data_IF_845648841011
#
_entry.id   IF_845648841011
#
_cell.length_a   1.000
_cell.length_b   1.000
_cell.length_c   1.000
_cell.angle_alpha   90.00
_cell.angle_beta   90.00
_cell.angle_gamma   90.00
#
_symmetry.space_group_name_H-M   'P 1'
#
loop_
_entity.id
_entity.type
_entity.pdbx_description
1 polymer ?
#
# COMPACT_ATOMS: atom_id res chain seq x y z
N UNK A 1 -33.28 -24.96 32.55
CA UNK A 1 -31.92 -25.21 32.23
C UNK A 1 -32.34 -24.06 30.44
N UNK A 2 -31.21 -22.88 30.60
CA UNK A 2 -31.08 -21.82 29.72
C UNK A 2 -30.48 -23.15 28.51
N UNK A 3 -31.76 -23.15 27.47
CA UNK A 3 -30.71 -23.97 26.12
C UNK A 3 -30.81 -23.23 25.31
N UNK A 4 -29.34 -22.41 24.77
CA UNK A 4 -29.11 -21.90 23.81
C UNK A 4 -29.56 -22.77 22.56
N UNK A 5 -30.31 -22.06 21.10
CA UNK A 5 -30.47 -22.48 19.99
C UNK A 5 -29.09 -22.05 18.97
N UNK A 6 -28.56 -23.14 18.22
CA UNK A 6 -28.13 -22.58 17.18
C UNK A 6 -27.80 -21.45 16.41
N UNK A 7 -29.01 -21.40 15.88
CA UNK A 7 -29.19 -20.38 15.52
C UNK A 7 -29.32 -18.57 16.39
N UNK A 8 -29.39 -18.76 17.75
CA UNK A 8 -29.06 -18.13 18.55
C UNK A 8 -27.74 -17.42 19.21
N UNK A 9 -26.75 -18.55 19.16
CA UNK A 9 -25.54 -18.05 19.10
C UNK A 9 -24.94 -17.67 17.40
N UNK A 10 -25.40 -18.41 16.59
CA UNK A 10 -24.89 -17.45 15.08
C UNK A 10 -25.25 -16.12 15.03
N UNK A 11 -26.27 -15.83 15.34
CA UNK A 11 -26.94 -14.69 15.96
C UNK A 11 -26.02 -14.00 16.15
N UNK A 12 -25.61 -13.84 17.70
CA UNK A 12 -24.41 -13.00 18.11
C UNK A 12 -23.30 -13.19 17.87
N UNK A 13 -22.65 -14.21 17.00
CA UNK A 13 -21.08 -14.35 16.79
C UNK A 13 -21.12 -13.55 15.13
N UNK A 14 -22.45 -13.79 14.38
CA UNK A 14 -22.22 -13.47 12.99
C UNK A 14 -21.63 -11.96 12.57
N UNK A 15 -21.86 -11.30 13.29
CA UNK A 15 -21.67 -9.70 13.26
C UNK A 15 -20.43 -9.05 14.06
N UNK A 16 -20.13 -9.67 14.51
CA UNK A 16 -18.65 -10.20 15.05
C UNK A 16 -17.57 -10.71 14.09
N UNK A 17 -17.96 -11.70 13.61
CA UNK A 17 -17.01 -12.63 12.98
C UNK A 17 -16.52 -12.13 11.30
N UNK A 18 -17.87 -12.06 10.51
CA UNK A 18 -17.15 -11.48 8.88
C UNK A 18 -16.30 -9.88 9.20
N UNK A 19 -16.59 -8.89 10.09
CA UNK A 19 -15.60 -7.66 10.38
C UNK A 19 -14.49 -8.59 10.61
N UNK A 20 -14.16 -9.40 12.02
CA UNK A 20 -13.09 -9.89 12.27
C UNK A 20 -12.36 -10.40 11.24
N UNK A 21 -12.80 -12.23 10.02
CA UNK A 21 -11.86 -12.15 9.07
C UNK A 21 -11.60 -11.05 7.75
N UNK A 22 -12.06 -9.91 7.63
CA UNK A 22 -12.18 -9.37 6.87
C UNK A 22 -11.20 -8.16 7.55
N UNK A 23 -11.00 -7.50 8.67
CA UNK A 23 -10.00 -6.59 9.65
C UNK A 23 -8.65 -7.49 9.10
N UNK A 24 -8.86 -8.85 9.85
CA UNK A 24 -7.69 -9.84 9.99
C UNK A 24 -7.03 -9.73 8.69
N UNK A 25 -7.61 -10.06 7.43
CA UNK A 25 -6.99 -9.81 6.34
C UNK A 25 -6.33 -8.80 5.54
N UNK A 26 -7.22 -7.40 6.39
CA UNK A 26 -6.65 -6.17 6.01
C UNK A 26 -5.06 -6.06 6.86
N UNK A 27 -5.28 -6.51 8.10
CA UNK A 27 -4.11 -5.96 8.94
C UNK A 27 -2.94 -7.30 8.62
N UNK A 28 -3.21 -7.97 7.69
CA UNK A 28 -1.87 -9.20 7.15
C UNK A 28 -1.01 -8.83 5.85
N UNK A 29 -1.84 -7.85 5.26
CA UNK A 29 -0.96 -7.22 3.98
C UNK A 29 -0.74 -5.79 4.57
N UNK A 30 -1.73 -4.59 4.55
CA UNK A 30 -1.87 -3.62 4.81
C UNK A 30 -0.07 -3.31 5.18
N UNK A 31 0.65 -2.60 5.00
CA UNK A 31 1.96 -1.62 5.28
C UNK A 31 1.64 -1.27 7.16
N UNK A 32 2.73 -1.20 7.59
CA UNK A 32 2.95 -0.78 8.86
C UNK A 32 2.36 -1.97 9.65
N UNK A 33 1.13 -2.53 9.80
CA UNK A 33 0.25 -3.89 10.62
C UNK A 33 0.95 -5.47 9.94
N UNK A 34 1.45 -5.13 9.02
CA UNK A 34 1.81 -6.32 8.85
C UNK A 34 3.44 -6.63 8.86
N UNK A 35 4.28 -5.38 9.17
CA UNK A 35 5.73 -5.39 9.80
C UNK A 35 5.62 -6.63 10.98
N UNK A 36 6.97 -6.88 10.52
CA UNK A 36 7.27 -8.36 11.53
C UNK A 36 7.89 -8.00 13.30
N UNK A 37 7.84 -6.75 13.81
CA UNK A 37 8.25 -5.85 14.59
C UNK A 37 6.51 -6.10 15.48
N UNK A 38 5.39 -6.49 14.58
CA UNK A 38 4.65 -6.31 15.82
C UNK A 38 3.86 -7.80 15.80
N UNK A 39 3.79 -8.35 16.91
CA UNK A 39 3.70 -9.99 17.18
C UNK A 39 1.99 -10.34 16.74
N UNK A 40 2.11 -11.83 16.07
CA UNK A 40 0.63 -12.21 15.62
C UNK A 40 -0.67 -12.02 16.46
N UNK A 41 -0.26 -12.57 17.97
CA UNK A 41 -0.89 -12.03 19.05
C UNK A 41 -1.87 -11.11 18.83
N UNK A 42 -1.07 -9.63 19.03
CA UNK A 42 -2.04 -8.81 19.30
C UNK A 42 -2.07 -8.12 18.04
N UNK A 43 -1.88 -8.35 16.35
CA UNK A 43 -2.61 -8.33 15.48
C UNK A 43 -4.18 -9.22 15.34
N UNK A 44 -3.98 -10.51 16.13
CA UNK A 44 -5.29 -10.94 16.15
C UNK A 44 -5.77 -10.30 16.90
N UNK A 45 -5.51 -9.32 18.18
CA UNK A 45 -6.71 -9.05 19.26
C UNK A 45 -6.83 -7.73 18.64
N UNK A 46 -5.86 -6.99 17.81
CA UNK A 46 -6.53 -5.45 17.93
C UNK A 46 -7.81 -5.77 16.68
N UNK A 47 -7.18 -7.10 15.73
CA UNK A 47 -8.37 -7.33 14.69
C UNK A 47 -9.46 -7.44 15.13
N UNK A 48 -9.94 -8.33 16.36
CA UNK A 48 -11.20 -8.42 17.11
C UNK A 48 -11.46 -7.53 17.76
N UNK A 49 -11.06 -6.89 18.75
CA UNK A 49 -11.35 -5.35 19.09
C UNK A 49 -12.34 -4.39 17.83
N UNK A 50 -11.34 -4.21 16.92
CA UNK A 50 -11.86 -3.05 15.76
C UNK A 50 -13.37 -4.22 15.21
N UNK A 51 -13.27 -5.49 15.71
CA UNK A 51 -14.84 -6.02 14.75
C UNK A 51 -16.12 -5.88 15.74
N UNK A 52 -15.58 -5.95 16.88
CA UNK A 52 -16.36 -5.74 18.28
C UNK A 52 -16.84 -4.06 18.10
N UNK A 53 -16.05 -3.33 18.02
CA UNK A 53 -16.11 -1.83 18.02
C UNK A 53 -17.32 -1.32 16.75
N UNK A 54 -17.08 -2.47 15.41
CA UNK A 54 -17.77 -1.83 14.20
C UNK A 54 -18.87 -2.71 14.04
N UNK A 55 -19.32 -3.28 15.10
CA UNK A 55 -20.89 -4.33 14.96
C UNK A 55 -22.04 -3.15 15.25
N UNK A 56 -21.85 -1.79 15.64
CA UNK A 56 -22.86 -1.14 15.85
C UNK A 56 -22.96 -0.16 14.48
N UNK A 57 -22.17 -0.51 14.02
CA UNK A 57 -22.37 0.72 12.45
C UNK A 57 -22.57 0.19 11.36
N UNK A 58 -22.40 -1.30 11.38
CA UNK A 58 -22.42 -2.54 9.91
C UNK A 58 -24.23 -2.37 10.01
N UNK A 59 -24.15 -2.70 8.69
CA UNK A 59 -25.99 -3.20 8.08
C UNK A 59 -25.72 -4.60 9.12
N UNK A 60 -27.21 -5.11 9.15
CA UNK A 60 -27.47 -6.25 9.38
C UNK A 60 -26.86 -7.26 8.54
N UNK A 61 -25.94 -8.16 9.01
CA UNK A 61 -25.41 -9.30 8.34
C UNK A 61 -26.20 -10.25 8.33
N UNK A 62 -26.24 -10.84 7.12
CA UNK A 62 -27.46 -12.26 7.19
C UNK A 62 -26.34 -13.41 8.16
N UNK A 63 -27.33 -14.37 8.63
CA UNK A 63 -27.26 -15.48 9.45
C UNK A 63 -26.88 -16.46 8.34
N UNK A 64 -25.49 -16.60 8.52
CA UNK A 64 -25.09 -17.60 7.91
C UNK A 64 -24.77 -19.25 8.53
N UNK A 65 -25.36 -20.06 8.31
CA UNK A 65 -25.06 -21.53 9.14
C UNK A 65 -23.09 -21.74 8.96
N UNK A 66 -22.44 -21.83 9.69
CA UNK A 66 -20.98 -22.25 9.45
C UNK A 66 -21.06 -23.84 8.77
N UNK A 67 -21.92 -24.17 9.03
CA UNK A 67 -22.02 -26.08 8.64
C UNK A 67 -22.36 -25.87 7.11
N UNK A 68 -23.48 -24.30 6.71
CA UNK A 68 -23.60 -24.30 5.21
C UNK A 68 -22.50 -24.35 3.92
N UNK A 69 -23.47 -24.49 2.76
CA UNK A 69 -22.37 -24.54 1.78
C UNK A 69 -21.74 -23.11 1.52
N UNK A 70 -22.48 -22.56 1.65
CA UNK A 70 -22.43 -20.96 1.60
C UNK A 70 -21.14 -20.19 2.53
N UNK A 71 -21.26 -20.81 3.81
CA UNK A 71 -20.12 -20.15 4.76
C UNK A 71 -18.53 -19.83 3.93
N UNK A 72 -17.94 -20.99 3.19
CA UNK A 72 -16.81 -21.13 2.71
C UNK A 72 -17.12 -19.88 1.59
N UNK A 73 -17.88 -20.08 1.02
CA UNK A 73 -18.02 -18.52 0.06
C UNK A 73 -17.91 -17.47 0.40
N UNK A 74 -18.87 -17.20 1.46
CA UNK A 74 -18.71 -16.06 2.46
C UNK A 74 -17.30 -15.75 3.55
N UNK A 75 -16.67 -16.68 3.55
CA UNK A 75 -15.30 -16.85 3.99
C UNK A 75 -13.97 -16.23 3.28
N UNK A 76 -14.57 -16.68 2.28
CA UNK A 76 -13.36 -16.43 0.81
C UNK A 76 -13.52 -15.41 0.78
N UNK A 77 -14.69 -14.99 0.41
CA UNK A 77 -15.48 -13.31 0.22
C UNK A 77 -14.67 -12.16 0.99
N UNK A 78 -14.55 -12.56 2.21
CA UNK A 78 -14.27 -11.52 3.26
C UNK A 78 -12.68 -11.40 3.51
N UNK A 79 -12.56 -12.65 3.57
CA UNK A 79 -10.81 -12.48 3.21
C UNK A 79 -10.16 -11.44 2.05
N UNK A 80 -11.31 -12.47 0.86
CA UNK A 80 -10.85 -11.81 -0.61
C UNK A 80 -10.78 -9.88 -0.88
N UNK A 81 -11.78 -9.75 -0.02
CA UNK A 81 -11.91 -8.39 0.09
C UNK A 81 -11.15 -7.65 0.92
N UNK A 82 -10.65 -7.96 2.19
CA UNK A 82 -9.95 -7.78 3.16
C UNK A 82 -8.31 -7.68 2.77
N UNK A 83 -7.94 -8.85 1.50
CA UNK A 83 -6.64 -8.87 1.12
C UNK A 83 -6.69 -7.88 -0.16
N UNK A 84 -7.76 -7.39 -0.72
CA UNK A 84 -7.61 -6.85 -2.24
C UNK A 84 -7.41 -5.16 -1.46
N UNK A 85 -8.26 -4.61 -0.25
CA UNK A 85 -8.15 -2.99 0.32
C UNK A 85 -6.60 -2.65 1.04
N UNK A 86 -5.89 -4.22 1.80
CA UNK A 86 -4.30 -4.03 2.13
C UNK A 86 -3.75 -3.88 1.15
N UNK A 87 -3.76 -4.77 0.19
CA UNK A 87 -3.13 -4.72 -1.13
C UNK A 87 -3.15 -3.25 -1.84
N UNK A 88 -4.08 -2.72 -1.82
CA UNK A 88 -4.21 -1.53 -2.96
C UNK A 88 -3.63 -0.40 -1.68
N UNK A 89 -3.66 -0.29 -0.27
CA UNK A 89 -2.37 0.54 0.30
C UNK A 89 -1.36 0.17 0.16
N UNK A 90 -0.94 -0.96 0.07
CA UNK A 90 0.54 -1.58 -0.58
C UNK A 90 1.07 -1.30 -1.36
N UNK A 91 -0.04 -1.10 -2.44
CA UNK A 91 0.29 -0.47 -4.01
C UNK A 91 1.14 1.11 -3.93
N UNK A 92 0.10 1.66 -2.50
CA UNK A 92 0.44 2.91 -2.68
C UNK A 92 2.30 3.18 -2.18
N UNK A 93 2.50 2.24 -1.00
CA UNK A 93 3.84 2.45 -0.25
C UNK A 93 4.93 2.06 -1.44
N UNK A 94 4.57 0.83 -2.23
CA UNK A 94 5.22 0.38 -3.35
C UNK A 94 5.49 1.65 -4.57
N UNK A 95 4.68 2.24 -4.80
CA UNK A 95 4.32 3.55 -5.39
C UNK A 95 5.87 4.82 -4.95
N UNK A 96 5.56 4.69 -3.55
CA UNK A 96 6.76 5.91 -2.81
C UNK A 96 8.26 5.24 -3.28
N UNK A 97 8.39 3.64 -3.00
CA UNK A 97 9.53 3.21 -3.20
C UNK A 97 10.31 2.79 -4.45
N UNK A 98 9.18 2.66 -5.24
CA UNK A 98 9.85 2.97 -6.40
C UNK A 98 10.09 3.89 -7.36
N UNK A 99 9.37 5.36 -6.70
CA UNK A 99 9.76 6.16 -7.29
C UNK A 99 11.30 6.19 -6.40
N UNK A 100 11.59 6.29 -5.17
CA UNK A 100 12.72 6.59 -4.52
C UNK A 100 13.58 5.42 -5.44
N UNK A 101 13.43 4.30 -5.89
CA UNK A 101 14.31 3.16 -6.51
C UNK A 101 14.99 4.38 -7.94
N UNK A 102 13.91 4.49 -8.73
CA UNK A 102 14.11 5.12 -10.09
C UNK A 102 15.16 6.67 -9.60
N UNK A 103 14.88 7.35 -8.34
CA UNK A 103 15.74 8.21 -8.24
C UNK A 103 17.22 8.25 -8.13
N UNK A 104 17.19 6.70 -6.81
CA UNK A 104 18.15 6.06 -6.91
C UNK A 104 19.55 5.99 -8.13
N UNK A 105 18.73 5.48 -8.67
CA UNK A 105 18.94 4.95 -10.31
C UNK A 105 19.62 6.18 -10.78
N UNK A 106 19.08 6.97 -11.07
CA UNK A 106 19.78 8.77 -11.64
C UNK A 106 20.87 9.12 -10.86
N UNK A 107 20.91 8.96 -9.36
CA UNK A 107 21.90 9.21 -9.04
C UNK A 107 23.12 8.56 -8.68
N UNK A 108 23.25 7.27 -9.76
CA UNK A 108 24.08 6.32 -9.33
C UNK A 108 24.29 5.60 -8.54
N UNK A 109 23.51 5.65 -7.70
CA UNK A 109 23.73 5.09 -6.39
C UNK A 109 23.54 3.41 -6.47
N UNK A 110 22.99 2.91 -7.52
CA UNK A 110 23.00 1.16 -8.02
C UNK A 110 23.35 0.77 -9.12
N UNK A 111 24.20 1.47 -9.70
CA UNK A 111 25.32 1.30 -10.66
C UNK A 111 25.59 -0.82 -10.29
N UNK A 112 25.55 -1.17 -8.94
CA UNK A 112 25.73 -2.40 -8.82
C UNK A 112 24.82 -3.44 -9.24
N UNK A 113 23.53 -3.16 -9.32
CA UNK A 113 22.65 -4.36 -9.42
C UNK A 113 22.34 -3.97 -11.14
N UNK A 114 23.03 -3.12 -11.90
CA UNK A 114 23.14 -3.04 -13.36
C UNK A 114 24.13 -4.45 -13.94
N UNK A 115 25.17 -4.81 -12.90
CA UNK A 115 25.66 -5.23 -13.66
C UNK A 115 25.70 -6.70 -12.99
N UNK A 116 25.01 -6.80 -11.84
CA UNK A 116 24.62 -8.40 -11.77
C UNK A 116 23.70 -8.32 -11.15
N UNK A 117 22.41 -8.47 -11.67
CA UNK A 117 21.14 -8.67 -11.34
C UNK A 117 20.70 -9.91 -10.63
N UNK A 118 21.46 -10.85 -10.36
CA UNK A 118 21.69 -12.12 -10.01
C UNK A 118 21.92 -12.12 -8.16
N UNK A 119 23.00 -11.10 -8.15
CA UNK A 119 23.31 -10.71 -6.80
C UNK A 119 22.22 -10.09 -6.41
N UNK A 120 21.51 -10.25 -5.22
CA UNK A 120 19.88 -9.65 -4.91
C UNK A 120 20.96 -8.11 -4.65
N UNK A 121 20.68 -7.38 -5.15
CA UNK A 121 20.79 -5.89 -4.90
C UNK A 121 20.35 -5.21 -3.90
N UNK A 122 21.05 -4.90 -2.74
CA UNK A 122 20.28 -4.46 -1.97
C UNK A 122 19.11 -3.42 -2.48
N UNK A 123 18.00 -3.06 -2.11
CA UNK A 123 16.74 -1.84 -2.50
C UNK A 123 17.62 -0.42 -2.07
N UNK A 124 17.66 0.21 -3.05
CA UNK A 124 18.95 1.57 -2.68
C UNK A 124 17.97 2.02 -1.61
N UNK A 125 19.02 2.73 -1.21
CA UNK A 125 19.30 3.54 -0.22
C UNK A 125 18.55 4.43 0.14
N UNK A 126 17.86 5.25 -1.08
CA UNK A 126 17.19 6.08 -1.38
C UNK A 126 15.52 5.48 -1.56
N UNK A 127 15.40 4.29 -2.17
CA UNK A 127 14.31 3.64 -1.66
C UNK A 127 13.55 3.38 -0.59
N UNK A 128 14.28 2.81 0.84
CA UNK A 128 14.67 2.46 1.88
C UNK A 128 14.40 3.28 2.40
N UNK A 129 14.72 4.93 2.37
CA UNK A 129 14.63 6.45 3.00
C UNK A 129 13.03 6.81 2.47
N UNK A 130 12.52 6.43 1.61
CA UNK A 130 11.60 6.60 0.67
C UNK A 130 10.12 6.30 1.85
N UNK A 131 10.59 4.39 1.50
CA UNK A 131 9.96 3.66 2.26
C UNK A 131 9.48 4.30 3.78
N UNK A 132 10.56 4.38 4.62
CA UNK A 132 10.47 4.87 5.71
C UNK A 132 9.43 6.11 5.89
N UNK A 133 9.89 7.15 4.99
CA UNK A 133 9.01 8.63 4.84
C UNK A 133 7.68 8.45 4.86
N UNK A 134 7.22 7.13 3.96
CA UNK A 134 5.95 7.45 3.46
C UNK A 134 5.24 6.35 4.72
N UNK A 135 6.08 5.30 5.90
CA UNK A 135 5.46 5.07 6.70
C UNK A 135 5.54 5.85 7.97
N UNK A 136 6.11 7.18 8.18
CA UNK A 136 6.04 8.62 9.15
C UNK A 136 4.96 8.86 8.81
N UNK A 137 4.73 9.33 7.23
CA UNK A 137 3.57 10.39 6.67
C UNK A 137 2.10 9.81 6.89
N UNK A 138 2.09 8.16 6.72
CA UNK A 138 1.09 7.45 6.84
C UNK A 138 0.63 7.28 8.21
N UNK A 139 1.20 7.41 9.45
CA UNK A 139 1.01 7.81 10.71
C UNK A 139 0.13 9.24 11.04
N UNK A 140 1.20 10.45 10.60
CA UNK A 140 1.01 11.43 10.86
C UNK A 140 -0.27 11.98 10.30
N UNK A 141 -0.58 11.39 8.54
CA UNK A 141 -2.14 11.79 8.10
C UNK A 141 -3.29 10.86 8.71
N UNK A 142 -3.05 9.95 9.62
CA UNK A 142 -4.17 8.81 10.35
C UNK A 142 -3.75 8.06 9.02
N UNK A 143 -3.20 7.87 8.03
CA UNK A 143 -3.96 6.14 7.24
C UNK A 143 -4.77 5.46 7.55
N UNK A 144 -3.99 4.74 9.02
CA UNK A 144 -4.48 3.70 9.95
C UNK A 144 -6.08 4.06 10.02
N UNK A 145 -6.84 5.49 10.25
CA UNK A 145 -8.25 5.16 10.41
C UNK A 145 -9.03 5.47 9.30
N UNK A 146 -7.92 5.97 8.25
CA UNK A 146 -8.36 5.96 6.59
C UNK A 146 -9.17 4.21 6.06
N UNK A 147 -8.00 3.75 6.37
CA UNK A 147 -8.16 2.19 6.16
C UNK A 147 -9.35 1.35 6.78
N UNK A 148 -9.36 1.86 8.50
CA UNK A 148 -10.72 1.12 8.84
C UNK A 148 -11.73 2.09 8.52
N UNK A 149 -12.04 3.15 8.07
CA UNK A 149 -13.24 3.77 7.37
C UNK A 149 -13.39 3.15 5.77
N UNK A 150 -12.48 2.43 5.09
CA UNK A 150 -12.58 2.08 4.01
C UNK A 150 -13.35 0.57 4.15
N UNK A 151 -12.73 0.28 5.21
CA UNK A 151 -13.22 -1.46 5.83
C UNK A 151 -14.53 -1.12 6.35
N UNK A 152 -15.28 -0.38 7.00
CA UNK A 152 -16.63 -0.06 7.10
C UNK A 152 -17.65 0.41 5.86
N UNK A 153 -17.00 1.38 5.16
CA UNK A 153 -18.13 1.43 4.05
C UNK A 153 -17.69 0.03 2.87
N UNK A 154 -16.92 -0.71 2.67
CA UNK A 154 -17.08 -1.61 1.91
C UNK A 154 -17.23 -2.98 2.25
N UNK A 155 -18.56 -3.04 3.56
CA UNK A 155 -19.78 -3.72 3.73
C UNK A 155 -20.32 -3.04 3.11
N UNK A 156 -21.19 -1.88 3.03
CA UNK A 156 -22.36 -1.44 1.80
C UNK A 156 -22.18 -1.74 0.44
N UNK A 157 -20.55 -1.60 -0.37
CA UNK A 157 -20.39 -1.94 -1.38
C UNK A 157 -20.33 -3.56 -1.62
N UNK A 158 -19.51 -3.93 -0.43
CA UNK A 158 -19.49 -5.75 -0.57
C UNK A 158 -19.99 -6.29 0.66
N UNK A 159 -21.25 -6.63 0.33
CA UNK A 159 -22.43 -7.58 1.64
C UNK A 159 -22.07 -9.25 1.60
N UNK A 160 -22.06 -9.25 2.73
CA UNK A 160 -21.75 -11.20 2.79
C UNK A 160 -22.80 -11.34 2.62
N UNK A 161 -22.90 -11.90 1.14
CA UNK A 161 -23.33 -12.83 0.66
C UNK A 161 -23.32 -13.87 -0.30
N UNK A 162 -21.69 -14.30 0.07
CA UNK A 162 -20.84 -15.34 -0.33
C UNK A 162 -20.58 -15.41 -2.11
N UNK A 163 -20.88 -14.22 -3.13
CA UNK A 163 -20.73 -14.00 -4.57
C UNK A 163 -19.25 -13.43 -4.39
N UNK A 164 -18.50 -14.60 -4.19
CA UNK A 164 -16.31 -14.16 -4.75
C UNK A 164 -16.91 -13.78 -5.84
N UNK A 165 -17.17 -14.46 -7.07
CA UNK A 165 -17.11 -13.87 -7.92
C UNK A 165 -17.34 -12.58 -9.06
N UNK A 166 -18.58 -12.49 -7.95
CA UNK A 166 -19.34 -10.38 -8.37
C UNK A 166 -18.47 -9.80 -7.28
N UNK A 167 -17.96 -9.86 -6.33
CA UNK A 167 -17.19 -9.43 -5.60
C UNK A 167 -15.65 -8.84 -6.12
N UNK A 168 -15.14 -9.88 -6.78
CA UNK A 168 -13.97 -10.17 -7.64
C UNK A 168 -14.07 -9.13 -9.02
N UNK A 169 -14.84 -9.24 -9.49
CA UNK A 169 -15.00 -8.51 -11.15
C UNK A 169 -15.16 -7.00 -10.76
N UNK A 170 -15.94 -6.70 -9.77
CA UNK A 170 -16.11 -5.38 -9.38
C UNK A 170 -15.62 -4.09 -8.86
N UNK A 171 -14.09 -5.15 -8.35
CA UNK A 171 -12.84 -4.55 -7.36
C UNK A 171 -12.13 -4.14 -8.64
N UNK A 172 -11.74 -4.25 -9.73
CA UNK A 172 -11.11 -4.02 -11.06
C UNK A 172 -9.29 -3.84 -10.17
N UNK A 173 -9.17 -4.87 -9.66
CA UNK A 173 -7.67 -5.20 -9.41
C UNK A 173 -6.49 -5.00 -10.47
N UNK A 174 -6.50 -5.22 -11.52
CA UNK A 174 -5.97 -4.93 -12.65
C UNK A 174 -5.36 -3.60 -12.94
N UNK A 175 -6.18 -2.33 -12.96
CA UNK A 175 -6.22 -1.39 -13.07
C UNK A 175 -4.97 -0.22 -12.05
N UNK A 176 -4.83 -1.53 -10.67
CA UNK A 176 -4.07 -0.59 -9.76
C UNK A 176 -2.62 -0.94 -10.18
N UNK A 177 -2.50 -1.64 -11.14
CA UNK A 177 -1.22 -2.02 -11.57
C UNK A 177 -0.20 -0.78 -12.30
N UNK A 178 -1.27 -0.17 -13.51
CA UNK A 178 -1.30 0.66 -14.30
C UNK A 178 -1.09 1.82 -13.29
N UNK A 179 -2.11 1.86 -12.22
CA UNK A 179 -2.08 3.27 -11.10
C UNK A 179 -0.74 3.38 -10.61
N UNK A 180 -0.22 2.08 -10.31
CA UNK A 180 0.71 2.23 -9.44
C UNK A 180 2.22 2.79 -10.46
N UNK A 181 2.42 2.27 -11.33
CA UNK A 181 3.92 3.00 -11.94
C UNK A 181 3.48 4.01 -12.30
N UNK A 182 2.21 4.75 -13.45
CA UNK A 182 2.17 6.07 -13.07
C UNK A 182 2.24 6.88 -12.14
N UNK A 183 1.86 6.26 -11.48
CA UNK A 183 2.06 7.54 -9.54
C UNK A 183 3.41 7.29 -9.44
N UNK A 184 3.79 6.14 -9.41
CA UNK A 184 5.92 6.26 -8.56
C UNK A 184 6.66 7.41 -9.65
N UNK A 185 5.97 7.22 -11.11
CA UNK A 185 7.03 7.41 -12.15
C UNK A 185 6.98 8.92 -11.91
N UNK A 186 5.12 10.00 -11.20
CA UNK A 186 4.59 11.19 -11.29
C UNK A 186 5.31 11.84 -9.76
N UNK A 187 5.71 11.10 -8.88
CA UNK A 187 6.57 11.44 -7.77
C UNK A 187 7.97 11.44 -8.33
N UNK A 188 8.21 10.11 -9.21
CA UNK A 188 9.85 10.94 -9.63
C UNK A 188 10.40 11.56 -10.58
N UNK A 189 9.40 12.38 -11.07
CA UNK A 189 9.33 13.35 -12.52
C UNK A 189 10.09 14.60 -12.16
N UNK A 190 10.00 15.32 -11.08
CA UNK A 190 10.80 16.13 -10.78
C UNK A 190 12.34 15.86 -10.75
N UNK A 191 12.88 14.70 -10.17
CA UNK A 191 13.75 14.26 -9.61
C UNK A 191 14.84 13.81 -10.99
N UNK A 192 13.59 13.13 -11.66
CA UNK A 192 13.98 12.84 -12.96
C UNK A 192 14.61 13.82 -14.32
N UNK A 193 13.71 15.17 -14.09
CA UNK A 193 13.66 16.04 -14.87
C UNK A 193 15.36 16.68 -14.58
N UNK A 194 15.03 16.90 -12.82
CA UNK A 194 16.64 17.67 -12.35
C UNK A 194 18.08 16.68 -13.21
N UNK A 195 17.88 15.37 -12.24
CA UNK A 195 19.32 14.77 -13.01
C UNK A 195 19.24 14.23 -14.22
N UNK A 196 18.02 14.26 -15.30
CA UNK A 196 18.74 14.24 -16.62
C UNK A 196 19.64 15.41 -17.04
N UNK A 197 19.17 16.99 -16.90
CA UNK A 197 19.51 18.08 -17.14
C UNK A 197 20.91 17.77 -16.43
N UNK A 198 21.38 17.58 -15.09
CA UNK A 198 22.23 17.15 -14.86
C UNK A 198 23.64 16.36 -15.94
N UNK A 199 23.17 15.50 -16.25
CA UNK A 199 23.93 14.32 -16.87
C UNK A 199 23.78 14.85 -18.53
N UNK A 200 22.58 15.78 -18.87
CA UNK A 200 23.20 16.29 -20.15
C UNK A 200 23.91 17.29 -20.17
N UNK A 201 24.27 18.08 -18.85
CA UNK A 201 25.26 19.54 -18.49
C UNK A 201 26.61 18.28 -18.59
N UNK A 202 26.80 17.30 -17.80
CA UNK A 202 28.20 16.59 -17.76
C UNK A 202 28.40 16.03 -19.17
N UNK A 203 27.77 15.59 -20.23
CA UNK A 203 27.88 15.07 -21.15
C UNK A 203 28.17 16.57 -22.16
N UNK A 204 27.32 17.57 -22.50
CA UNK A 204 28.54 18.69 -23.21
C UNK A 204 29.64 18.67 -22.48
N UNK A 205 29.53 19.27 -21.33
CA UNK A 205 31.30 18.87 -20.61
C UNK A 205 32.33 18.14 -21.22
N UNK A 206 32.15 16.66 -21.12
CA UNK A 206 32.73 15.92 -21.68
C UNK A 206 33.20 15.87 -22.87
N UNK A 207 32.15 16.70 -23.94
CA UNK A 207 32.05 16.95 -25.07
C UNK A 207 33.92 18.32 -25.07
N UNK A 208 33.77 18.84 -24.53
CA UNK A 208 34.71 19.90 -24.12
C UNK A 208 35.97 19.66 -23.87
N UNK A 209 35.95 18.85 -22.66
CA UNK A 209 37.40 18.46 -21.93
C UNK A 209 37.24 16.89 -21.94
N UNK A 210 37.75 16.07 -23.29
CA UNK A 210 37.22 14.54 -22.95
C UNK A 210 38.80 14.50 -22.23
N UNK A 211 39.61 15.06 -21.75
CA UNK A 211 40.33 14.73 -20.85
C UNK A 211 39.88 14.69 -19.29
N UNK A 212 38.82 15.03 -18.89
CA UNK A 212 38.46 15.10 -17.37
C UNK A 212 37.49 13.33 -17.73
N UNK A 213 38.02 12.60 -16.22
CA UNK A 213 37.20 11.45 -16.53
C UNK A 213 35.69 11.94 -15.66
N UNK A 214 34.55 11.78 -16.49
CA UNK A 214 33.19 12.36 -16.26
C UNK A 214 32.32 10.92 -14.99
N UNK A 215 33.28 9.91 -14.96
CA UNK A 215 32.99 8.82 -13.90
C UNK A 215 33.60 9.30 -12.32
N UNK A 216 34.76 10.11 -12.59
CA UNK A 216 35.23 11.03 -11.43
C UNK A 216 34.57 12.06 -11.07
N UNK A 217 34.31 12.83 -11.78
CA UNK A 217 33.88 14.43 -11.45
C UNK A 217 32.22 14.17 -11.52
N UNK A 218 31.24 12.92 -11.99
CA UNK A 218 30.16 13.35 -12.45
C UNK A 218 29.36 12.09 -11.63
N UNK A 219 29.69 11.66 -11.09
CA UNK A 219 29.06 10.88 -9.77
C UNK A 219 28.93 11.70 -8.12
N UNK A 220 30.22 12.28 -7.97
CA UNK A 220 29.83 13.80 -6.88
C UNK A 220 28.74 14.57 -7.16
N UNK A 221 28.79 15.01 -8.41
CA UNK A 221 27.62 15.99 -8.89
C UNK A 221 26.57 15.58 -8.56
N UNK A 222 26.11 14.37 -9.63
CA UNK A 222 24.85 13.78 -9.30
C UNK A 222 23.78 13.37 -8.32
N UNK A 223 25.18 12.83 -7.41
CA UNK A 223 24.64 12.43 -5.96
C UNK A 223 24.54 13.99 -5.25
N UNK A 224 25.45 14.87 -5.52
CA UNK A 224 25.42 15.98 -4.13
C UNK A 224 23.76 16.84 -4.69
N UNK A 225 23.15 16.98 -6.26
CA UNK A 225 22.11 17.37 -6.73
C UNK A 225 21.24 16.56 -6.53
N UNK A 226 21.22 15.15 -6.06
CA UNK A 226 20.41 14.13 -5.80
C UNK A 226 20.04 14.45 -4.73
N UNK A 227 21.02 15.03 -3.37
CA UNK A 227 20.45 15.03 -2.37
C UNK A 227 19.84 16.31 -1.90
N UNK A 228 20.08 17.04 -2.76
CA UNK A 228 19.81 18.73 -2.56
C UNK A 228 18.26 18.38 -3.19
N UNK A 229 18.05 17.64 -4.50
CA UNK A 229 16.98 17.90 -4.94
C UNK A 229 15.87 16.66 -3.86
N UNK A 230 16.30 15.85 -3.25
CA UNK A 230 15.17 15.27 -2.34
C UNK A 230 15.12 15.72 -1.31
N UNK A 231 15.77 16.47 -0.41
CA UNK A 231 15.65 17.97 0.04
C UNK A 231 14.44 18.86 0.34
N UNK A 232 14.56 19.04 -1.22
CA UNK A 232 14.16 20.50 -1.42
C UNK A 232 12.33 19.62 -1.67
N UNK A 233 12.20 18.67 -2.41
CA UNK A 233 11.00 18.11 -2.73
C UNK A 233 10.13 17.02 -1.91
N UNK A 234 11.07 16.32 -0.41
CA UNK A 234 10.30 16.03 0.43
C UNK A 234 9.14 15.94 0.55
N UNK A 235 9.38 17.79 1.10
CA UNK A 235 7.99 18.49 1.78
C UNK A 235 6.84 18.34 0.68
N UNK A 236 7.25 17.54 -0.28
CA UNK A 236 5.99 17.96 -1.27
C UNK A 236 5.22 16.85 -1.71
N UNK A 237 6.15 16.12 -0.51
CA UNK A 237 5.64 14.26 -1.13
C UNK A 237 3.91 13.84 -0.49
N UNK A 238 3.73 14.93 1.31
CA UNK A 238 2.34 14.63 1.42
C UNK A 238 1.67 14.55 0.85
N UNK A 239 1.46 15.64 -0.30
CA UNK A 239 0.42 15.33 -1.18
C UNK A 239 -0.43 14.51 -1.89
N UNK A 240 0.97 13.58 -2.96
CA UNK A 240 0.89 12.43 -3.65
C UNK A 240 0.18 11.39 -2.96
N UNK A 241 0.90 10.93 -1.75
CA UNK A 241 0.68 9.90 -0.49
C UNK A 241 -0.68 10.33 -0.38
N UNK A 242 -1.13 11.00 0.09
CA UNK A 242 -2.52 11.68 0.34
C UNK A 242 -3.58 11.15 -0.41
N UNK A 243 -3.61 12.05 -2.16
CA UNK A 243 -4.20 11.26 -2.59
C UNK A 243 -4.31 9.74 -3.23
N UNK A 244 -2.83 9.38 -3.39
CA UNK A 244 -2.95 8.05 -3.37
C UNK A 244 -4.09 7.19 -2.69
N UNK A 245 -3.59 7.54 -1.68
CA UNK A 245 -4.39 6.88 -0.24
C UNK A 245 -6.28 6.92 -0.60
N UNK A 246 -6.52 8.36 -0.72
CA UNK A 246 -8.54 8.81 -1.12
C UNK A 246 -8.37 7.77 -2.36
N UNK A 247 -7.43 7.89 -3.21
CA UNK A 247 -7.83 7.10 -5.10
C UNK A 247 -8.15 5.46 -4.41
N UNK A 248 -7.13 5.13 -3.97
CA UNK A 248 -7.54 3.81 -3.65
C UNK A 248 -8.50 3.15 -2.60
N UNK A 249 -8.84 4.16 -1.60
CA UNK A 249 -9.87 3.93 -1.11
C UNK A 249 -11.45 3.88 -1.24
N UNK A 250 -11.52 5.24 -2.33
CA UNK A 250 -12.97 5.38 -2.97
C UNK A 250 -13.29 3.80 -4.15
N UNK A 251 -12.00 3.43 -4.36
CA UNK A 251 -12.03 1.93 -5.08
C UNK A 251 -13.50 1.03 -4.24
N UNK A 252 -12.90 1.30 -2.93
CA UNK A 252 -13.89 0.18 -1.80
C UNK A 252 -15.09 1.41 -1.40
N UNK A 253 -15.45 1.91 -1.39
CA UNK A 253 -16.15 2.91 -0.85
C UNK A 253 -17.21 3.04 -1.88
N UNK A 254 -18.67 2.98 -1.91
CA UNK A 254 -19.15 3.32 -2.90
C UNK A 254 -19.38 4.77 -3.30
N UNK A 255 -19.56 5.59 -4.57
CA UNK A 255 -19.76 6.80 -4.82
C UNK A 255 -21.08 7.16 -4.38
N UNK A 256 -21.15 7.67 -3.48
CA UNK A 256 -22.57 8.68 -3.48
C UNK A 256 -22.30 9.53 -4.92
#
# INVERSE_FOLDING_TARGET
>A
MITFSEAQIMAWLSPVLWPFIRVLAVFSVAPVFSMRAIPMRAKIGLAFLVAVCAQAVLPDQPIIDLNGRGALGAVAQQVAVGLAIGFSVRLVFSAVELAGEVIGLQMGLNFASFFDPTSNAQVSAVARFFGNMATLLFIVINGHLLILMAVIKSFERFPVDGNFLQALAQMRLYELGASLFSSALWIALPMIALLMFVNLTLGIISRVAPQMNIYAVGFPVTLTVGMLGITATLPMLEQPVLALLQQSIDLFASQR
#
